data_IF_213748726614
#
_entry.id   IF_213748726614
#
_cell.length_a   1.000
_cell.length_b   1.000
_cell.length_c   1.000
_cell.angle_alpha   90.00
_cell.angle_beta   90.00
_cell.angle_gamma   90.00
#
_symmetry.space_group_name_H-M   'P 1'
#
loop_
_entity.id
_entity.type
_entity.pdbx_description
1 polymer ?
#
# COMPACT_ATOMS: atom_id res chain seq x y z
N UNK A 1 -19.56 -5.39 9.09
CA UNK A 1 -19.62 -6.25 8.28
C UNK A 1 -17.98 -6.10 8.67
N UNK A 2 -16.98 -6.48 8.54
CA UNK A 2 -15.91 -6.35 8.58
C UNK A 2 -15.65 -7.39 7.45
N UNK A 3 -15.30 -6.66 6.13
CA UNK A 3 -14.28 -7.08 5.04
C UNK A 3 -13.40 -7.67 5.27
N UNK A 4 -12.93 -8.80 5.56
CA UNK A 4 -11.32 -8.77 5.73
C UNK A 4 -11.28 -8.54 4.32
N UNK A 5 -10.22 -7.34 4.24
CA UNK A 5 -9.14 -6.19 3.07
C UNK A 5 -8.13 -7.49 3.13
N UNK A 6 -8.22 -8.81 2.43
CA UNK A 6 -7.11 -9.50 2.39
C UNK A 6 -5.77 -8.76 2.10
N UNK A 7 -5.16 -8.22 2.90
CA UNK A 7 -3.88 -7.85 3.55
C UNK A 7 -3.14 -8.95 2.87
N UNK A 8 -2.34 -8.85 1.45
CA UNK A 8 -1.54 -9.91 0.73
C UNK A 8 -0.33 -8.94 0.73
N UNK A 9 0.39 -9.44 1.66
CA UNK A 9 1.94 -8.97 2.10
C UNK A 9 2.89 -9.94 1.07
N UNK A 10 3.29 -8.96 0.14
CA UNK A 10 3.72 -9.25 -1.21
C UNK A 10 5.80 -8.74 -0.39
N UNK A 11 6.38 -10.34 0.06
CA UNK A 11 7.73 -9.79 0.19
C UNK A 11 8.66 -9.41 -1.04
N UNK A 12 8.73 -8.09 -0.57
CA UNK A 12 9.61 -7.30 -1.49
C UNK A 12 10.88 -6.84 -0.62
N UNK A 13 12.24 -7.17 -0.51
CA UNK A 13 12.87 -7.07 -0.21
C UNK A 13 13.03 -6.63 1.22
N UNK A 14 12.49 -7.12 2.37
CA UNK A 14 12.27 -7.44 3.30
C UNK A 14 11.29 -6.42 3.88
N UNK A 15 9.94 -5.79 3.24
CA UNK A 15 9.06 -4.64 3.68
C UNK A 15 8.03 -5.35 3.38
N UNK A 16 6.56 -5.44 4.23
CA UNK A 16 5.68 -6.02 4.52
C UNK A 16 4.53 -4.68 3.43
N UNK A 17 3.77 -4.51 2.54
CA UNK A 17 3.02 -3.72 2.18
C UNK A 17 1.16 -3.92 2.49
N UNK A 18 0.84 -2.80 3.23
CA UNK A 18 -0.92 -2.80 3.71
C UNK A 18 -1.11 -1.70 2.34
N UNK A 19 -2.30 -1.98 2.13
CA UNK A 19 -3.22 -1.54 0.43
C UNK A 19 -5.00 -1.71 1.27
N UNK A 20 -5.24 -0.34 1.03
CA UNK A 20 -6.47 -0.12 1.40
C UNK A 20 -7.70 -0.34 0.07
N UNK A 21 -8.53 -0.94 0.47
CA UNK A 21 -9.58 -1.86 -0.41
C UNK A 21 -8.90 -1.91 -2.06
N UNK A 22 -7.67 -2.94 -1.74
CA UNK A 22 -7.15 -3.36 -2.93
C UNK A 22 -7.84 -3.93 -4.13
N UNK A 23 -9.23 -4.29 -3.60
CA UNK A 23 -9.60 -4.36 -5.43
C UNK A 23 -10.41 -3.24 -5.49
N UNK A 24 -10.73 -2.14 -5.23
CA UNK A 24 -10.92 -0.79 -5.66
C UNK A 24 -10.44 -0.15 -7.05
N UNK A 25 -11.65 -0.15 -8.08
CA UNK A 25 -11.27 0.42 -9.27
C UNK A 25 -10.26 1.31 -9.02
N UNK A 26 -9.03 1.47 -9.99
CA UNK A 26 -7.88 2.85 -10.12
C UNK A 26 -7.71 2.66 -11.71
N UNK A 27 -8.07 3.87 -12.39
CA UNK A 27 -8.06 3.83 -13.88
C UNK A 27 -8.03 2.82 -14.57
N UNK A 28 -8.67 1.95 -14.69
CA UNK A 28 -9.75 0.59 -15.61
C UNK A 28 -8.51 -0.46 -14.94
N UNK A 29 -7.84 -0.43 -13.63
CA UNK A 29 -7.58 -1.90 -12.70
C UNK A 29 -7.74 -1.82 -11.24
N UNK A 30 -7.61 -2.73 -10.76
CA UNK A 30 -7.80 -2.80 -9.21
C UNK A 30 -6.64 -2.13 -8.73
N UNK A 31 -6.38 -1.82 -7.11
CA UNK A 31 -5.48 -0.90 -6.63
C UNK A 31 -4.04 -1.80 -6.63
N UNK A 32 -4.61 -3.05 -6.29
CA UNK A 32 -3.43 -4.32 -5.96
C UNK A 32 -2.84 -4.14 -7.43
N UNK A 33 -3.24 -4.11 -8.35
CA UNK A 33 -2.75 -4.69 -9.72
C UNK A 33 -1.84 -3.33 -10.13
N UNK A 34 -2.20 -2.66 -9.91
CA UNK A 34 -1.79 -0.98 -10.50
C UNK A 34 -0.42 -1.41 -9.62
N UNK A 35 -0.25 -1.47 -8.24
CA UNK A 35 0.78 -1.90 -7.42
C UNK A 35 1.73 -2.58 -7.53
N UNK A 36 1.08 -4.07 -8.11
CA UNK A 36 2.08 -4.44 -9.04
C UNK A 36 2.47 -4.33 -10.09
N UNK A 37 2.29 -3.45 -10.96
CA UNK A 37 2.75 -3.03 -11.85
C UNK A 37 3.52 -2.12 -12.05
N UNK A 38 3.49 -1.16 -10.98
CA UNK A 38 4.39 0.70 -10.50
C UNK A 38 4.66 0.43 -9.63
N UNK A 39 4.34 -0.63 -8.58
CA UNK A 39 5.31 -0.74 -7.40
C UNK A 39 6.65 -0.40 -7.45
N UNK A 40 7.44 -0.61 -6.24
CA UNK A 40 8.72 -0.94 -6.06
C UNK A 40 9.79 -1.55 -6.43
N UNK A 41 9.32 -2.59 -7.27
CA UNK A 41 9.82 -3.78 -7.98
C UNK A 41 11.62 -3.58 -8.23
N UNK A 42 11.84 -2.23 -8.56
CA UNK A 42 13.29 -2.23 -8.96
C UNK A 42 14.25 -1.65 -8.06
N UNK A 43 14.60 -0.44 -8.18
CA UNK A 43 16.08 -0.89 -7.28
C UNK A 43 15.81 -0.27 -5.89
N UNK A 44 16.37 0.59 -4.81
CA UNK A 44 15.98 0.83 -3.67
C UNK A 44 15.44 3.00 -4.06
N UNK A 45 16.11 2.86 -4.91
CA UNK A 45 16.58 3.99 -5.68
C UNK A 45 14.81 4.54 -5.80
N UNK A 46 14.20 3.80 -7.06
CA UNK A 46 13.04 3.65 -7.30
C UNK A 46 12.60 3.42 -5.94
N UNK A 47 12.09 2.42 -5.28
CA UNK A 47 11.59 2.33 -4.27
C UNK A 47 11.41 3.10 -3.54
N UNK A 48 12.49 4.22 -2.89
CA UNK A 48 12.68 5.31 -2.05
C UNK A 48 11.91 6.73 -2.88
N UNK A 49 12.00 6.91 -4.26
CA UNK A 49 11.20 7.75 -4.83
C UNK A 49 9.72 7.32 -4.82
N UNK A 50 9.31 6.05 -5.45
CA UNK A 50 7.83 5.22 -4.71
C UNK A 50 7.11 6.06 -3.72
N UNK A 51 7.36 5.55 -2.06
CA UNK A 51 7.74 5.97 -1.23
C UNK A 51 7.24 6.69 -0.78
N UNK A 52 8.02 7.73 -1.32
CA UNK A 52 7.95 9.25 -1.01
C UNK A 52 7.01 9.82 -1.84
N UNK A 53 6.20 9.29 -2.95
CA UNK A 53 4.84 9.81 -3.60
C UNK A 53 3.53 8.93 -3.43
N UNK A 54 3.98 7.93 -2.40
CA UNK A 54 3.19 6.99 -2.54
C UNK A 54 1.63 7.50 -2.16
N UNK A 55 0.58 6.90 -2.97
CA UNK A 55 -0.76 7.20 -1.90
C UNK A 55 -0.97 7.40 -0.94
N UNK A 56 -2.09 7.61 -0.49
CA UNK A 56 -2.16 7.59 1.09
C UNK A 56 -2.94 6.43 1.53
N UNK A 57 -3.55 5.81 0.31
CA UNK A 57 -4.24 4.11 0.42
C UNK A 57 -3.20 3.14 0.49
N UNK A 58 -1.89 3.15 0.58
CA UNK A 58 -0.95 2.14 0.59
C UNK A 58 0.17 2.63 1.57
N UNK A 59 0.67 1.84 2.60
CA UNK A 59 1.49 2.29 3.11
C UNK A 59 2.81 0.55 3.33
N UNK A 60 3.72 0.85 3.49
CA UNK A 60 4.94 -0.25 3.83
C UNK A 60 5.76 -0.02 5.04
N UNK A 61 6.09 -0.92 5.60
CA UNK A 61 6.67 -1.33 6.71
C UNK A 61 7.25 -2.62 7.11
N UNK A 62 8.54 -2.46 8.24
CA UNK A 62 9.27 -3.71 8.35
C UNK A 62 8.30 -5.00 8.54
N UNK A 63 6.97 -4.74 9.18
CA UNK A 63 6.16 -6.13 9.44
C UNK A 63 4.37 -5.47 9.00
N UNK A 64 3.94 -6.43 9.10
CA UNK A 64 2.30 -6.51 8.43
C UNK A 64 1.60 -5.50 9.00
N UNK A 65 1.86 -6.18 10.33
CA UNK A 65 0.80 -5.24 11.20
C UNK A 65 1.43 -3.60 11.45
N UNK A 66 2.76 -3.24 11.82
CA UNK A 66 2.95 -2.21 11.59
C UNK A 66 2.51 -1.49 9.91
N UNK A 67 2.67 -2.14 9.24
CA UNK A 67 1.94 -1.75 7.64
C UNK A 67 0.87 -1.25 7.68
N UNK A 68 -0.02 -1.93 8.34
CA UNK A 68 -1.69 -1.86 8.34
C UNK A 68 -2.08 -0.78 9.52
N UNK A 69 -0.84 -0.46 10.36
CA UNK A 69 -1.40 1.24 11.89
C UNK A 69 -1.08 1.73 10.97
N UNK A 70 0.16 2.21 10.22
CA UNK A 70 0.69 3.00 9.21
C UNK A 70 -0.51 3.71 8.04
N UNK A 71 -1.04 2.48 7.96
CA UNK A 71 -2.49 2.47 6.46
C UNK A 71 -3.50 3.34 7.35
N UNK A 72 -4.07 2.79 8.26
CA UNK A 72 -5.00 3.23 9.14
C UNK A 72 -4.68 4.62 9.90
N UNK A 73 -3.64 5.04 10.19
CA UNK A 73 -2.87 6.48 10.57
C UNK A 73 -3.44 7.67 9.27
N UNK A 74 -3.08 6.87 8.13
CA UNK A 74 -2.89 7.81 6.89
C UNK A 74 -4.50 8.21 6.38
N UNK A 75 -4.97 6.72 6.25
CA UNK A 75 -6.29 7.08 5.99
C UNK A 75 -7.16 7.54 7.25
N UNK A 76 -7.17 7.54 8.30
CA UNK A 76 -7.43 8.63 9.04
C UNK A 76 -7.16 10.44 8.81
N UNK A 77 -6.05 10.48 8.25
CA UNK A 77 -5.52 11.89 8.62
C UNK A 77 -6.25 12.06 7.03
N UNK A 78 -6.43 11.21 6.21
CA UNK A 78 -7.20 12.31 4.50
C UNK A 78 -8.43 12.07 4.78
N UNK A 79 -9.28 11.40 6.10
CA UNK A 79 -10.80 12.22 6.34
C UNK A 79 -10.61 12.89 6.92
N UNK A 80 -10.26 13.54 7.54
CA UNK A 80 -10.13 14.75 8.43
C UNK A 80 -9.81 16.20 7.47
N UNK A 81 -9.74 16.38 5.75
CA UNK A 81 -9.43 17.56 5.00
C UNK A 81 -10.84 17.18 4.25
#
# INVERSE_FOLDING_TARGET
MVVEDRYQGVYSQGRWWAVARADAPLDGTTRITWLMETGPSGDDVTASVFWRYAPPWIAADATADAAIAKLMTQTDADRDD
#
